data_IF_315702789945
#
_entry.id   IF_315702789945
#
_cell.length_a   1.000
_cell.length_b   1.000
_cell.length_c   1.000
_cell.angle_alpha   90.00
_cell.angle_beta   90.00
_cell.angle_gamma   90.00
#
_symmetry.space_group_name_H-M   'P 1'
#
loop_
_entity.id
_entity.type
_entity.pdbx_description
1 polymer ?
#
# COMPACT_ATOMS: atom_id res chain seq x y z
N UNK A 1 33.97 -30.50 38.05
CA UNK A 1 34.40 -29.25 37.44
C UNK A 1 35.46 -28.48 38.52
N UNK A 2 36.32 -27.27 38.49
CA UNK A 2 37.07 -26.81 39.13
C UNK A 2 36.01 -25.29 39.57
N UNK A 3 36.08 -25.21 41.15
CA UNK A 3 35.10 -24.15 41.41
C UNK A 3 35.68 -22.68 40.74
N UNK A 4 36.44 -22.09 40.13
CA UNK A 4 36.50 -21.08 39.40
C UNK A 4 36.33 -21.46 38.03
N UNK A 5 35.50 -22.27 37.56
CA UNK A 5 34.96 -22.27 36.53
C UNK A 5 33.46 -21.44 35.92
N UNK A 6 33.79 -20.44 35.18
CA UNK A 6 32.65 -19.62 34.53
C UNK A 6 32.28 -20.18 33.18
N UNK A 7 32.48 -20.82 32.54
CA UNK A 7 32.01 -21.25 31.62
C UNK A 7 32.19 -22.34 30.73
N UNK A 8 31.56 -23.63 30.69
CA UNK A 8 31.68 -24.45 30.37
C UNK A 8 31.58 -24.52 28.56
N UNK A 9 32.79 -25.24 27.76
CA UNK A 9 32.23 -25.39 25.93
C UNK A 9 32.85 -26.54 25.72
N UNK A 10 31.56 -26.78 25.08
CA UNK A 10 31.72 -28.52 24.26
C UNK A 10 31.56 -28.38 22.91
N UNK A 11 33.12 -28.92 22.16
CA UNK A 11 32.78 -29.56 21.25
C UNK A 11 31.73 -29.76 20.55
N UNK A 12 30.89 -29.86 19.13
CA UNK A 12 29.42 -30.34 18.96
C UNK A 12 30.07 -30.35 17.31
N UNK A 13 29.58 -31.17 16.71
CA UNK A 13 29.93 -31.90 15.18
C UNK A 13 28.52 -31.80 14.73
N UNK A 14 27.49 -32.07 15.52
CA UNK A 14 26.04 -31.72 14.27
C UNK A 14 25.39 -30.49 14.87
N UNK A 15 24.38 -29.86 13.65
CA UNK A 15 23.95 -28.94 13.80
C UNK A 15 22.42 -29.38 14.18
N UNK A 16 22.36 -30.45 13.92
CA UNK A 16 20.71 -31.19 14.26
C UNK A 16 19.84 -30.67 15.25
N UNK A 17 18.60 -30.62 15.37
CA UNK A 17 17.77 -30.52 16.71
C UNK A 17 17.97 -31.73 17.15
N UNK A 18 18.19 -32.72 16.89
CA UNK A 18 18.35 -34.13 17.52
C UNK A 18 19.32 -34.20 18.33
N UNK A 19 20.51 -33.31 18.51
CA UNK A 19 21.91 -33.15 18.94
C UNK A 19 21.22 -31.83 20.26
N UNK A 20 21.62 -32.67 21.37
CA UNK A 20 21.03 -31.91 22.97
C UNK A 20 21.57 -30.66 23.11
N UNK A 21 23.02 -30.68 22.56
CA UNK A 21 23.90 -29.41 22.73
C UNK A 21 23.40 -28.21 21.58
N UNK A 22 22.67 -28.74 20.60
CA UNK A 22 22.27 -27.52 19.51
C UNK A 22 20.85 -26.67 20.06
N UNK A 23 20.37 -27.50 21.41
CA UNK A 23 19.04 -26.48 22.05
C UNK A 23 19.57 -25.38 22.47
N UNK A 24 19.05 -23.84 22.89
CA UNK A 24 19.17 -23.47 23.15
C UNK A 24 19.73 -23.35 24.82
N UNK A 25 20.52 -23.33 25.42
CA UNK A 25 20.97 -23.41 27.09
C UNK A 25 20.92 -22.22 27.65
N UNK A 26 20.07 -22.21 28.68
CA UNK A 26 19.83 -20.76 29.91
C UNK A 26 21.39 -21.21 30.58
N UNK A 27 22.28 -21.22 30.78
CA UNK A 27 23.34 -21.74 31.34
C UNK A 27 24.67 -21.12 31.07
N UNK A 28 25.69 -21.46 31.72
CA UNK A 28 27.30 -20.83 31.45
C UNK A 28 27.74 -21.96 30.43
N UNK A 29 26.63 -22.66 29.53
CA UNK A 29 27.22 -23.88 28.80
C UNK A 29 26.94 -23.76 27.49
N UNK A 30 28.22 -23.85 26.59
CA UNK A 30 28.41 -23.37 25.08
C UNK A 30 28.48 -24.44 24.27
N UNK A 31 27.93 -24.30 23.14
CA UNK A 31 28.22 -25.67 22.36
C UNK A 31 29.14 -24.74 21.13
N UNK A 32 29.72 -25.05 21.05
CA UNK A 32 30.89 -24.98 19.96
C UNK A 32 31.38 -25.81 18.40
N UNK A 33 31.30 -25.01 17.44
CA UNK A 33 30.82 -25.75 16.08
C UNK A 33 32.38 -25.29 15.57
N UNK A 34 32.91 -26.27 14.54
CA UNK A 34 33.93 -26.00 13.67
C UNK A 34 33.66 -25.72 12.08
N UNK A 35 34.08 -25.11 11.46
CA UNK A 35 33.21 -24.44 10.51
C UNK A 35 34.71 -24.65 9.07
N UNK A 36 34.52 -25.47 7.85
CA UNK A 36 35.60 -25.17 7.29
C UNK A 36 36.08 -24.09 6.46
N UNK A 37 35.16 -23.17 6.26
CA UNK A 37 35.12 -21.52 5.79
C UNK A 37 33.68 -20.57 6.14
N UNK A 38 33.66 -19.41 6.00
CA UNK A 38 32.80 -18.59 5.97
C UNK A 38 31.53 -18.70 5.26
N UNK A 39 31.19 -19.45 4.93
CA UNK A 39 29.93 -19.80 4.03
C UNK A 39 29.19 -21.30 4.81
N UNK A 40 30.01 -22.43 5.02
CA UNK A 40 30.31 -22.92 6.01
C UNK A 40 29.45 -22.72 7.52
N UNK A 41 30.36 -21.38 7.89
CA UNK A 41 29.87 -21.15 9.78
C UNK A 41 28.80 -20.34 9.16
N UNK A 42 27.93 -19.82 8.16
CA UNK A 42 27.17 -19.23 8.16
C UNK A 42 26.01 -19.73 7.63
N UNK A 43 26.02 -21.20 7.40
CA UNK A 43 24.48 -22.35 7.14
C UNK A 43 24.75 -23.26 7.94
N UNK A 44 26.09 -22.99 9.19
CA UNK A 44 25.32 -24.16 10.68
C UNK A 44 24.64 -22.60 11.45
N UNK A 45 25.04 -21.58 11.38
CA UNK A 45 24.18 -20.87 12.26
C UNK A 45 22.97 -20.28 11.47
N UNK A 46 22.29 -20.18 10.36
CA UNK A 46 21.36 -20.43 9.75
C UNK A 46 20.90 -21.61 10.31
N UNK A 47 21.07 -22.79 10.33
CA UNK A 47 20.23 -23.94 10.40
C UNK A 47 19.91 -23.89 12.08
N UNK A 48 21.01 -23.56 12.96
CA UNK A 48 21.20 -23.60 14.52
C UNK A 48 19.70 -22.25 15.10
N UNK A 49 19.64 -21.38 14.23
CA UNK A 49 18.38 -20.00 14.34
C UNK A 49 17.05 -20.60 13.84
N UNK A 50 16.85 -21.51 12.81
CA UNK A 50 15.96 -21.89 12.09
C UNK A 50 15.11 -23.01 13.59
N UNK A 51 15.86 -23.58 14.16
CA UNK A 51 15.72 -24.50 15.66
C UNK A 51 15.55 -24.00 16.14
N UNK A 52 16.20 -23.09 16.90
CA UNK A 52 16.45 -22.73 17.84
C UNK A 52 15.24 -21.32 18.10
N UNK A 53 15.02 -20.77 17.46
CA UNK A 53 14.18 -19.37 17.17
C UNK A 53 14.50 -18.31 16.42
N UNK A 54 14.02 -18.15 15.55
CA UNK A 54 14.24 -16.30 14.76
C UNK A 54 14.32 -15.51 15.59
N UNK A 55 14.97 -14.08 14.77
CA UNK A 55 14.54 -12.85 15.65
C UNK A 55 15.50 -12.08 16.63
N UNK A 56 16.13 -12.94 17.37
CA UNK A 56 16.73 -12.16 18.66
C UNK A 56 18.29 -11.77 18.54
N UNK A 57 19.56 -12.25 18.20
CA UNK A 57 20.72 -11.52 18.21
C UNK A 57 21.48 -12.34 17.28
N UNK A 58 22.23 -11.85 16.87
CA UNK A 58 23.86 -12.80 16.02
C UNK A 58 24.70 -11.74 16.55
N UNK A 59 26.09 -12.69 16.77
CA UNK A 59 27.42 -11.60 16.76
C UNK A 59 28.26 -12.54 15.78
N UNK A 60 29.14 -11.59 15.04
CA UNK A 60 30.51 -11.73 13.75
C UNK A 60 31.72 -11.31 14.34
N UNK A 61 32.13 -11.82 14.55
CA UNK A 61 33.82 -11.80 15.12
C UNK A 61 34.52 -11.22 13.80
N UNK A 62 34.86 -10.33 13.01
CA UNK A 62 35.64 -10.36 11.47
C UNK A 62 36.83 -9.24 11.24
N UNK A 63 37.49 -9.08 10.73
CA UNK A 63 38.09 -7.63 10.41
C UNK A 63 37.17 -6.76 9.45
N UNK A 64 36.58 -6.17 10.60
CA UNK A 64 35.17 -5.17 9.96
C UNK A 64 36.16 -3.97 9.19
N UNK A 65 37.19 -3.67 8.98
CA UNK A 65 37.96 -2.68 7.99
C UNK A 65 38.43 -3.04 6.56
N UNK A 66 38.59 -4.69 6.54
CA UNK A 66 39.07 -5.07 5.29
C UNK A 66 38.18 -6.06 4.52
N UNK A 67 37.35 -6.75 5.64
CA UNK A 67 36.38 -7.88 5.35
C UNK A 67 34.47 -7.40 5.62
N UNK A 68 34.64 -5.92 4.95
CA UNK A 68 33.27 -5.00 4.77
C UNK A 68 32.08 -6.34 4.44
N UNK A 69 32.24 -6.97 3.35
CA UNK A 69 31.35 -7.52 2.66
C UNK A 69 30.70 -9.10 3.14
N UNK A 70 31.45 -9.86 4.06
CA UNK A 70 31.42 -10.50 5.25
C UNK A 70 30.68 -9.93 6.37
N UNK A 71 30.40 -8.68 6.47
CA UNK A 71 29.87 -8.59 7.26
C UNK A 71 28.06 -7.99 6.91
N UNK A 72 28.22 -7.75 5.33
CA UNK A 72 27.00 -7.29 4.79
C UNK A 72 26.69 -8.54 4.02
N UNK A 73 27.20 -9.72 4.02
CA UNK A 73 26.81 -11.29 3.71
C UNK A 73 26.02 -11.55 5.08
N UNK A 74 26.65 -11.68 6.28
CA UNK A 74 26.06 -12.04 7.73
C UNK A 74 24.82 -11.76 7.61
N UNK A 75 24.71 -10.46 8.14
CA UNK A 75 23.66 -9.44 8.08
C UNK A 75 22.17 -9.53 6.87
N UNK A 76 22.53 -10.18 5.99
CA UNK A 76 21.48 -10.60 4.82
C UNK A 76 21.01 -11.74 5.00
N UNK A 77 21.74 -12.40 5.62
CA UNK A 77 21.19 -13.95 5.68
C UNK A 77 20.73 -14.15 6.57
N UNK A 78 21.19 -13.90 8.41
CA UNK A 78 20.85 -13.87 9.30
C UNK A 78 19.75 -13.49 10.01
N UNK A 79 18.26 -14.05 9.75
CA UNK A 79 17.02 -13.66 10.41
C UNK A 79 17.09 -13.06 11.92
N UNK A 80 18.25 -12.40 11.98
CA UNK A 80 17.98 -12.08 14.01
C UNK A 80 17.68 -10.19 13.64
N UNK A 81 17.51 -9.93 14.35
CA UNK A 81 16.93 -8.50 14.52
C UNK A 81 18.10 -7.34 14.64
N UNK A 82 19.14 -7.82 15.54
CA UNK A 82 20.39 -7.40 16.08
C UNK A 82 21.23 -8.13 15.24
N UNK A 83 22.20 -7.47 14.98
CA UNK A 83 23.65 -7.98 14.21
C UNK A 83 24.59 -6.88 14.98
N UNK A 84 25.15 -7.65 15.68
CA UNK A 84 26.70 -7.39 16.50
C UNK A 84 28.11 -7.34 15.59
N UNK A 85 29.07 -6.94 15.77
CA UNK A 85 30.27 -6.90 15.05
C UNK A 85 31.34 -6.54 15.97
N UNK A 86 31.88 -8.06 16.23
CA UNK A 86 32.93 -7.45 17.48
C UNK A 86 33.23 -7.48 18.73
N UNK A 87 31.42 -8.06 19.01
CA UNK A 87 30.54 -7.47 20.32
C UNK A 87 29.87 -9.32 20.39
N UNK A 88 30.51 -9.39 21.96
CA UNK A 88 29.57 -10.61 22.53
C UNK A 88 27.70 -10.27 22.23
N UNK A 89 26.93 -11.03 22.13
CA UNK A 89 25.08 -11.10 21.81
C UNK A 89 25.11 -10.63 23.70
N UNK A 90 25.63 -11.25 24.49
CA UNK A 90 24.91 -11.13 25.88
C UNK A 90 24.97 -9.35 26.34
N UNK A 91 26.41 -8.77 26.02
CA UNK A 91 26.48 -7.37 25.91
C UNK A 91 25.81 -6.73 24.78
N UNK A 92 26.42 -6.95 24.03
CA UNK A 92 25.33 -6.04 22.20
C UNK A 92 24.29 -5.76 22.42
N UNK A 93 23.44 -7.11 22.87
CA UNK A 93 22.08 -7.21 22.67
C UNK A 93 20.88 -6.32 23.45
N UNK A 94 21.54 -6.06 25.04
CA UNK A 94 20.69 -5.39 25.53
C UNK A 94 21.04 -3.61 25.14
N UNK A 95 22.06 -3.68 24.41
CA UNK A 95 22.18 -2.08 24.22
C UNK A 95 23.42 -2.15 25.11
N UNK A 96 24.47 -0.93 24.57
CA UNK A 96 25.29 0.15 25.29
C UNK A 96 25.45 1.40 25.79
N UNK A 97 25.79 1.71 26.60
CA UNK A 97 25.46 3.10 27.19
C UNK A 97 26.72 4.06 26.41
N UNK A 98 27.88 3.40 25.85
CA UNK A 98 28.92 4.22 25.30
C UNK A 98 28.61 4.11 24.07
N UNK A 99 28.36 2.99 23.09
CA UNK A 99 28.81 3.23 21.25
C UNK A 99 27.64 2.99 20.44
N UNK A 100 27.05 2.11 21.01
CA UNK A 100 25.35 1.09 19.93
C UNK A 100 24.44 2.53 19.57
N UNK A 101 24.07 2.03 18.56
CA UNK A 101 22.86 2.58 18.52
C UNK A 101 21.57 2.09 19.15
N UNK A 102 21.75 0.92 20.20
CA UNK A 102 20.43 0.29 20.93
C UNK A 102 20.43 0.98 21.63
N UNK A 103 19.10 1.16 22.04
CA UNK A 103 18.18 1.04 23.14
C UNK A 103 19.01 0.89 24.54
N UNK A 104 19.40 1.20 25.56
CA UNK A 104 19.61 -0.20 26.79
C UNK A 104 18.33 -0.56 27.10
N UNK A 105 18.01 -1.86 27.14
CA UNK A 105 16.95 -2.39 27.64
C UNK A 105 17.22 -4.07 27.70
N UNK A 106 16.18 -4.55 28.59
CA UNK A 106 16.18 -5.81 29.08
C UNK A 106 15.52 -6.78 28.28
N UNK A 107 14.64 -5.94 27.70
CA UNK A 107 13.23 -6.62 27.02
C UNK A 107 14.12 -6.33 25.56
N UNK A 108 14.09 -7.50 24.84
CA UNK A 108 14.48 -7.25 23.31
C UNK A 108 13.42 -8.12 22.12
N UNK A 109 12.60 -7.07 21.25
CA UNK A 109 12.21 -7.64 20.33
C UNK A 109 12.44 -8.01 19.42
N UNK A 110 11.67 -9.65 19.22
CA UNK A 110 12.49 -10.11 17.72
C UNK A 110 11.89 -10.10 16.64
N UNK A 111 10.77 -8.90 16.47
CA UNK A 111 9.93 -8.58 15.35
C UNK A 111 9.26 -9.91 14.63
N UNK A 112 8.80 -9.59 13.33
CA UNK A 112 7.89 -10.66 12.69
C UNK A 112 8.92 -11.88 12.46
N UNK A 113 10.02 -12.30 12.63
CA UNK A 113 10.59 -13.30 12.60
C UNK A 113 10.60 -14.28 14.21
N UNK A 114 10.47 -13.42 14.76
CA UNK A 114 9.79 -14.19 16.10
C UNK A 114 8.43 -14.21 16.78
N UNK A 115 7.77 -13.36 15.67
CA UNK A 115 6.73 -13.42 16.22
C UNK A 115 6.37 -12.06 16.93
N UNK A 116 6.78 -11.19 17.01
CA UNK A 116 6.87 -10.00 17.58
C UNK A 116 6.69 -8.67 17.27
N UNK A 117 5.28 -7.81 17.41
CA UNK A 117 5.29 -6.94 16.68
C UNK A 117 6.82 -5.28 17.16
N UNK A 118 7.42 -5.36 17.74
CA UNK A 118 8.55 -4.77 17.84
C UNK A 118 9.80 -5.83 17.40
N UNK A 119 10.80 -4.68 16.28
CA UNK A 119 12.07 -5.55 16.02
C UNK A 119 13.00 -4.60 16.88
N UNK A 120 12.77 -4.09 17.80
CA UNK A 120 14.16 -2.90 18.36
C UNK A 120 14.01 -3.89 19.74
N UNK A 121 14.92 -2.77 20.91
CA UNK A 121 15.09 -2.98 22.10
C UNK A 121 14.21 -2.02 22.69
N UNK A 122 12.98 -2.30 23.64
CA UNK A 122 11.88 -1.89 24.15
C UNK A 122 12.19 -1.10 25.25
N UNK A 123 11.71 0.29 24.79
CA UNK A 123 12.10 1.44 25.73
C UNK A 123 10.41 2.19 25.81
N UNK A 124 10.54 3.18 26.64
CA UNK A 124 9.28 4.19 26.85
C UNK A 124 8.38 4.00 25.91
N UNK A 125 9.01 4.29 24.37
CA UNK A 125 8.40 4.86 23.60
C UNK A 125 6.94 3.96 23.10
N UNK A 126 7.22 2.40 23.59
CA UNK A 126 6.44 1.15 22.91
C UNK A 126 5.50 1.06 24.12
N UNK A 127 5.68 1.52 25.19
CA UNK A 127 4.53 2.21 26.42
C UNK A 127 3.55 3.65 26.59
N UNK A 128 3.81 4.45 25.23
CA UNK A 128 3.03 5.27 25.33
C UNK A 128 2.51 5.48 23.57
N UNK A 129 1.38 6.16 23.66
CA UNK A 129 0.33 6.03 21.92
C UNK A 129 0.71 7.41 21.79
N UNK A 130 1.79 7.71 20.43
CA UNK A 130 1.96 8.72 19.71
C UNK A 130 1.05 8.88 19.00
N UNK A 131 0.72 10.12 19.26
CA UNK A 131 -0.59 10.56 18.21
C UNK A 131 0.53 11.25 17.19
N UNK A 132 -0.23 11.56 16.08
CA UNK A 132 0.39 11.82 14.93
C UNK A 132 -0.38 13.51 14.54
N UNK A 133 -0.18 14.33 14.32
CA UNK A 133 -0.98 15.34 14.10
C UNK A 133 -0.07 16.33 12.81
N UNK A 134 -0.87 15.63 11.66
CA UNK A 134 -0.60 16.39 9.93
C UNK A 134 -1.42 17.19 9.76
N UNK A 135 -0.57 18.29 9.40
CA UNK A 135 -1.58 19.81 8.75
C UNK A 135 -1.14 19.43 7.44
N UNK A 136 -1.70 19.81 6.65
CA UNK A 136 -1.93 20.19 5.58
C UNK A 136 -1.02 21.85 5.21
N UNK A 137 0.01 21.63 4.73
CA UNK A 137 0.97 22.42 4.66
C UNK A 137 0.60 22.93 2.70
N UNK A 138 -0.66 23.68 2.43
CA UNK A 138 -0.73 24.02 1.21
C UNK A 138 0.08 25.23 0.36
N UNK A 139 0.31 24.57 -0.81
CA UNK A 139 1.48 25.89 -1.43
C UNK A 139 0.16 26.52 -2.47
N UNK A 140 -0.67 25.66 -2.59
CA UNK A 140 -2.07 26.15 -3.78
C UNK A 140 -3.62 26.84 -2.78
N UNK A 141 -3.72 27.86 -3.04
CA UNK A 141 -4.48 28.54 -2.28
C UNK A 141 -5.33 28.58 -3.32
N UNK A 142 -5.82 27.58 -4.23
CA UNK A 142 -7.27 27.41 -5.03
C UNK A 142 -7.74 25.82 -4.68
N UNK A 143 -9.00 25.91 -5.28
CA UNK A 143 -9.82 25.22 -4.90
C UNK A 143 -10.61 25.08 -6.63
N UNK A 144 -11.13 23.93 -7.37
CA UNK A 144 -11.91 23.78 -8.10
C UNK A 144 -13.08 22.93 -7.61
N UNK A 145 -14.03 23.53 -7.85
CA UNK A 145 -15.33 23.27 -7.67
C UNK A 145 -16.25 22.51 -8.98
N UNK A 146 -17.36 21.69 -9.21
CA UNK A 146 -18.03 21.29 -10.11
C UNK A 146 -18.60 23.03 -10.43
N UNK A 147 -18.54 23.40 -11.82
CA UNK A 147 -19.19 24.21 -12.26
C UNK A 147 -20.87 24.80 -11.82
N UNK A 148 -21.45 23.57 -11.80
CA UNK A 148 -22.79 23.58 -10.53
C UNK A 148 -23.36 22.26 -9.87
N UNK A 149 -24.00 22.45 -9.12
CA UNK A 149 -24.51 21.36 -7.98
C UNK A 149 -25.73 21.72 -7.58
N UNK A 150 -26.35 20.82 -8.09
CA UNK A 150 -27.91 20.23 -7.56
C UNK A 150 -27.82 19.58 -6.24
N UNK A 151 -28.29 20.21 -5.11
CA UNK A 151 -28.51 19.66 -3.69
C UNK A 151 -30.11 19.93 -3.18
N UNK A 152 -30.59 19.27 -3.55
CA UNK A 152 -32.33 18.64 -2.92
C UNK A 152 -33.00 17.63 -3.08
N UNK A 153 -33.93 17.30 -2.07
CA UNK A 153 -34.34 16.08 -2.54
C UNK A 153 -35.38 16.38 -4.09
N UNK A 154 -35.02 15.51 -4.73
CA UNK A 154 -35.72 15.78 -5.99
C UNK A 154 -35.78 16.57 -7.00
N UNK A 155 -34.03 17.10 -6.66
CA UNK A 155 -33.13 18.04 -7.87
C UNK A 155 -33.25 17.11 -9.10
N UNK A 156 -33.15 15.83 -8.92
CA UNK A 156 -32.22 15.02 -10.05
C UNK A 156 -33.03 15.52 -11.46
N UNK A 157 -34.43 15.47 -11.91
CA UNK A 157 -35.22 16.01 -12.84
C UNK A 157 -34.82 17.12 -13.12
N UNK A 158 -34.99 17.94 -12.27
CA UNK A 158 -34.62 19.33 -12.60
C UNK A 158 -33.22 19.88 -13.55
N UNK A 159 -32.10 18.95 -12.66
CA UNK A 159 -31.13 19.00 -13.29
C UNK A 159 -30.65 18.52 -14.64
N UNK A 160 -31.31 17.43 -14.90
CA UNK A 160 -31.56 16.59 -15.94
C UNK A 160 -32.16 17.54 -17.34
N UNK A 161 -33.34 18.47 -17.12
CA UNK A 161 -34.01 19.03 -17.73
C UNK A 161 -32.98 20.03 -18.62
N UNK A 162 -31.97 20.66 -17.73
CA UNK A 162 -30.59 21.61 -18.33
C UNK A 162 -30.49 20.71 -19.78
N UNK A 163 -29.66 19.36 -19.62
CA UNK A 163 -29.34 18.93 -20.38
C UNK A 163 -29.82 18.58 -22.27
N UNK A 164 -31.44 18.82 -22.34
CA UNK A 164 -32.02 19.18 -23.31
C UNK A 164 -32.60 21.02 -23.35
N UNK A 165 -33.10 21.61 -22.59
CA UNK A 165 -33.45 22.61 -22.21
C UNK A 165 -32.22 24.37 -22.45
N UNK A 166 -31.37 23.68 -22.03
CA UNK A 166 -29.78 24.72 -22.07
C UNK A 166 -28.68 24.01 -22.79
N UNK A 167 -28.22 22.99 -22.84
CA UNK A 167 -27.35 22.42 -23.25
C UNK A 167 -27.35 21.86 -24.49
N UNK A 168 -28.48 21.51 -24.96
CA UNK A 168 -28.83 21.34 -26.46
C UNK A 168 -28.70 19.73 -26.71
N UNK A 169 -28.67 18.76 -25.27
CA UNK A 169 -27.78 17.60 -25.93
C UNK A 169 -28.53 16.81 -26.41
N UNK A 170 -27.91 15.71 -27.03
CA UNK A 170 -28.83 14.71 -27.83
C UNK A 170 -28.38 13.15 -27.57
N UNK A 171 -27.35 12.82 -26.79
CA UNK A 171 -26.90 11.75 -26.93
C UNK A 171 -25.97 10.84 -25.47
N UNK A 172 -26.85 10.45 -24.71
CA UNK A 172 -26.34 10.47 -23.15
C UNK A 172 -26.18 8.69 -22.86
N UNK A 173 -24.53 8.64 -22.38
CA UNK A 173 -24.18 7.81 -22.17
C UNK A 173 -23.94 7.64 -20.48
N UNK A 174 -24.46 6.61 -19.82
CA UNK A 174 -24.56 6.28 -18.89
C UNK A 174 -23.72 5.40 -18.06
N UNK A 175 -23.12 5.59 -17.44
CA UNK A 175 -22.32 4.73 -16.30
C UNK A 175 -22.61 4.06 -15.14
N UNK A 176 -22.43 3.11 -14.62
CA UNK A 176 -23.51 2.38 -13.59
C UNK A 176 -22.79 1.17 -13.24
N UNK A 177 -23.14 0.45 -11.67
CA UNK A 177 -23.16 -0.86 -11.86
C UNK A 177 -24.10 -1.61 -11.80
N UNK A 178 -23.64 -2.80 -12.08
CA UNK A 178 -25.09 -3.79 -12.30
C UNK A 178 -26.08 -4.48 -11.36
N UNK A 179 -25.78 -3.36 -10.32
CA UNK A 179 -26.69 -3.62 -8.85
C UNK A 179 -27.94 -2.96 -9.43
N UNK A 180 -27.16 -1.22 -9.50
CA UNK A 180 -27.96 -0.05 -9.69
C UNK A 180 -29.19 -0.29 -10.69
N UNK A 181 -28.61 -1.14 -11.80
CA UNK A 181 -29.13 -0.92 -12.98
C UNK A 181 -29.88 -1.56 -12.95
N UNK A 182 -29.77 -3.03 -12.57
CA UNK A 182 -30.90 -4.23 -12.32
C UNK A 182 -31.85 -3.85 -11.40
N UNK A 183 -31.72 -2.92 -10.40
CA UNK A 183 -32.99 -2.63 -9.56
C UNK A 183 -33.51 -1.48 -9.66
N UNK A 184 -33.48 -1.13 -10.96
CA UNK A 184 -33.69 0.18 -11.75
C UNK A 184 -33.57 1.65 -11.32
N UNK A 185 -32.77 1.65 -10.54
CA UNK A 185 -32.09 2.76 -10.28
C UNK A 185 -31.92 3.95 -11.29
N UNK A 186 -31.50 3.19 -12.55
CA UNK A 186 -31.25 4.10 -13.59
C UNK A 186 -32.62 4.80 -14.13
N UNK A 187 -33.42 4.01 -13.51
CA UNK A 187 -34.86 4.18 -14.51
C UNK A 187 -35.51 5.39 -14.61
N UNK A 188 -35.17 6.55 -13.66
CA UNK A 188 -35.35 7.27 -13.39
C UNK A 188 -35.13 8.80 -14.64
N UNK A 189 -33.65 8.54 -14.74
CA UNK A 189 -32.88 8.92 -15.46
C UNK A 189 -33.16 8.73 -16.85
N UNK A 190 -33.13 7.31 -17.13
CA UNK A 190 -33.39 6.99 -18.76
C UNK A 190 -34.80 7.29 -18.69
N UNK A 191 -35.90 6.98 -18.36
CA UNK A 191 -37.02 8.02 -18.84
C UNK A 191 -37.17 9.47 -18.81
N UNK A 192 -36.61 9.91 -17.92
CA UNK A 192 -36.49 11.64 -18.13
C UNK A 192 -35.64 12.15 -19.65
N UNK A 193 -34.60 11.32 -20.11
CA UNK A 193 -34.13 11.43 -21.19
C UNK A 193 -35.03 11.17 -22.19
N UNK A 194 -36.04 10.27 -22.44
CA UNK A 194 -36.44 9.12 -23.13
C UNK A 194 -37.68 10.84 -23.44
N UNK A 195 -38.02 11.11 -22.28
CA UNK A 195 -39.27 12.39 -22.50
C UNK A 195 -38.48 13.67 -23.32
N UNK A 196 -36.84 13.61 -23.40
CA UNK A 196 -36.59 15.07 -24.16
C UNK A 196 -35.80 14.61 -25.25
N UNK A 197 -36.16 13.28 -26.02
CA UNK A 197 -35.89 12.78 -26.82
C UNK A 197 -34.73 12.80 -27.55
N UNK A 198 -33.70 12.51 -25.78
CA UNK A 198 -32.06 12.32 -26.02
C UNK A 198 -32.06 10.68 -26.61
N UNK A 199 -31.35 10.17 -27.41
CA UNK A 199 -30.83 9.08 -27.08
C UNK A 199 -29.87 8.68 -26.11
N UNK A 200 -30.23 7.78 -25.30
CA UNK A 200 -29.18 6.78 -24.41
C UNK A 200 -28.65 5.56 -24.70
N UNK A 201 -27.63 4.54 -23.97
CA UNK A 201 -27.57 3.57 -23.35
C UNK A 201 -26.83 3.56 -22.14
N UNK A 202 -27.10 2.61 -21.42
CA UNK A 202 -26.31 2.40 -20.10
C UNK A 202 -24.77 1.08 -20.73
N UNK A 203 -23.45 1.31 -20.12
CA UNK A 203 -22.84 0.88 -19.91
C UNK A 203 -22.72 -0.15 -18.22
N UNK A 204 -22.96 -0.84 -17.21
CA UNK A 204 -23.92 -1.25 -15.94
C UNK A 204 -22.56 -2.12 -15.69
N UNK A 205 -21.98 -2.52 -16.25
CA UNK A 205 -20.61 -3.67 -15.69
C UNK A 205 -19.56 -2.84 -15.40
N UNK A 206 -19.81 -1.88 -14.31
CA UNK A 206 -18.59 -1.37 -13.65
C UNK A 206 -18.47 -1.99 -12.07
N UNK A 207 -17.40 -2.76 -11.57
CA UNK A 207 -17.28 -4.01 -10.84
C UNK A 207 -16.63 -2.43 -9.33
N UNK A 208 -16.52 -3.29 -8.49
CA UNK A 208 -16.07 -2.83 -7.44
C UNK A 208 -14.87 -2.37 -7.73
N UNK A 209 -14.14 -1.47 -7.35
CA UNK A 209 -12.99 -1.00 -7.54
C UNK A 209 -12.18 -1.70 -8.94
N UNK A 210 -12.63 -0.48 -9.32
CA UNK A 210 -12.76 -0.83 -11.40
C UNK A 210 -11.17 -0.78 -12.01
N UNK A 211 -11.24 -1.87 -12.88
CA UNK A 211 -10.13 -2.07 -13.54
C UNK A 211 -9.93 -0.87 -14.68
N UNK A 212 -8.51 -1.11 -14.92
CA UNK A 212 -8.15 -0.12 -16.16
C UNK A 212 -8.77 -1.16 -17.61
N UNK A 213 -9.04 -2.46 -17.49
CA UNK A 213 -9.69 -2.99 -18.39
C UNK A 213 -10.93 -3.11 -18.71
N UNK A 214 -11.86 -2.59 -17.08
CA UNK A 214 -13.24 -2.36 -17.03
C UNK A 214 -13.38 -0.77 -18.14
N UNK A 215 -12.37 0.26 -17.68
CA UNK A 215 -12.43 1.41 -18.21
C UNK A 215 -12.45 1.75 -19.54
N UNK A 216 -11.40 1.01 -20.07
CA UNK A 216 -11.22 0.75 -21.70
C UNK A 216 -12.26 0.16 -22.07
N UNK A 217 -12.95 -1.14 -21.68
CA UNK A 217 -14.25 -1.45 -22.25
C UNK A 217 -15.20 -0.26 -22.69
N UNK A 218 -15.42 0.08 -21.32
CA UNK A 218 -16.56 1.10 -21.64
C UNK A 218 -16.21 2.26 -22.15
N UNK A 219 -14.73 2.76 -22.63
CA UNK A 219 -14.30 3.94 -23.13
C UNK A 219 -14.60 3.45 -24.77
N UNK A 220 -14.82 2.13 -25.08
CA UNK A 220 -14.52 1.64 -26.86
C UNK A 220 -16.17 1.46 -26.71
N UNK A 221 -17.14 1.57 -25.80
CA UNK A 221 -18.34 1.26 -25.85
C UNK A 221 -19.02 2.87 -26.02
N UNK A 222 -18.26 4.08 -25.55
CA UNK A 222 -18.26 5.47 -25.41
C UNK A 222 -18.01 5.78 -27.08
N UNK A 223 -17.11 5.00 -28.01
CA UNK A 223 -16.35 5.58 -28.75
C UNK A 223 -17.03 5.28 -30.10
N UNK A 224 -17.76 4.55 -29.79
CA UNK A 224 -19.12 3.32 -31.14
C UNK A 224 -20.23 3.96 -30.55
N UNK A 225 -20.65 4.76 -29.78
CA UNK A 225 -21.95 5.62 -29.17
C UNK A 225 -22.05 6.97 -29.50
N UNK A 226 -20.55 7.13 -29.51
CA UNK A 226 -20.43 9.01 -29.84
C UNK A 226 -20.97 9.76 -28.88
N UNK A 227 -21.47 9.66 -27.48
CA UNK A 227 -22.40 10.09 -26.46
C UNK A 227 -21.57 12.17 -26.36
N UNK A 228 -22.20 12.82 -26.26
CA UNK A 228 -22.14 14.20 -26.06
C UNK A 228 -22.91 14.70 -24.53
N UNK A 229 -22.87 13.76 -23.77
CA UNK A 229 -23.31 13.59 -22.57
C UNK A 229 -22.80 12.27 -21.70
N UNK A 230 -22.42 12.45 -20.59
CA UNK A 230 -22.07 11.25 -19.59
C UNK A 230 -22.51 11.23 -18.25
N UNK A 231 -23.62 10.38 -17.80
CA UNK A 231 -24.07 10.70 -16.70
C UNK A 231 -23.50 9.49 -15.47
N UNK A 232 -22.67 9.55 -14.72
CA UNK A 232 -21.79 8.82 -14.36
C UNK A 232 -22.46 8.53 -12.96
N UNK A 233 -23.72 7.32 -12.60
CA UNK A 233 -24.57 7.25 -11.06
C UNK A 233 -24.09 5.94 -10.64
N UNK A 234 -23.53 6.38 -9.07
CA UNK A 234 -23.23 5.16 -7.98
C UNK A 234 -22.35 5.79 -6.97
N UNK A 235 -21.65 5.04 -6.30
CA UNK A 235 -20.58 5.38 -5.35
C UNK A 235 -19.61 5.38 -6.13
N UNK A 236 -18.60 5.35 -5.42
CA UNK A 236 -17.22 5.87 -5.59
C UNK A 236 -16.58 5.33 -7.00
N UNK A 237 -17.02 4.22 -7.02
CA UNK A 237 -16.17 3.34 -8.32
C UNK A 237 -17.19 3.80 -9.49
N UNK A 238 -17.92 3.86 -9.79
CA UNK A 238 -18.93 3.94 -11.04
C UNK A 238 -18.64 5.37 -11.44
N UNK A 239 -18.64 6.42 -10.20
CA UNK A 239 -18.00 7.85 -10.93
C UNK A 239 -16.97 7.87 -11.04
N UNK A 240 -15.71 6.98 -10.83
CA UNK A 240 -14.10 6.88 -11.09
C UNK A 240 -14.07 6.27 -12.24
N UNK A 241 -14.54 5.48 -12.64
CA UNK A 241 -15.00 4.24 -13.87
C UNK A 241 -15.48 5.02 -14.78
N UNK A 242 -16.07 6.25 -14.91
CA UNK A 242 -17.09 7.19 -15.57
C UNK A 242 -15.91 8.22 -16.09
N UNK A 243 -15.15 8.75 -14.78
CA UNK A 243 -14.12 10.07 -15.19
C UNK A 243 -12.99 9.26 -16.16
N UNK A 244 -12.48 7.99 -16.02
CA UNK A 244 -11.64 7.17 -16.83
C UNK A 244 -11.83 7.05 -17.98
N UNK A 245 -13.15 6.75 -18.12
CA UNK A 245 -13.80 6.45 -19.51
C UNK A 245 -14.05 7.41 -20.35
N UNK A 246 -14.25 9.04 -19.75
CA UNK A 246 -14.43 10.07 -20.60
C UNK A 246 -13.08 10.61 -20.65
N UNK A 247 -12.09 10.37 -19.93
CA UNK A 247 -10.46 11.01 -20.42
C UNK A 247 -10.27 10.08 -21.75
N UNK A 248 -10.42 8.59 -21.44
CA UNK A 248 -9.71 7.68 -23.09
C UNK A 248 -10.95 7.76 -23.95
N UNK A 249 -12.14 8.46 -23.85
CA UNK A 249 -12.66 8.75 -24.66
C UNK A 249 -12.33 10.28 -25.73
N UNK A 250 -12.15 10.98 -25.30
CA UNK A 250 -12.02 12.29 -25.52
C UNK A 250 -10.61 12.57 -26.06
N UNK A 251 -9.28 11.81 -25.32
CA UNK A 251 -8.43 12.03 -25.26
C UNK A 251 -7.64 10.13 -25.32
N UNK A 252 -7.76 9.65 -26.10
CA UNK A 252 -7.43 8.13 -26.58
C UNK A 252 -6.02 8.47 -26.40
N UNK A 253 -5.24 9.22 -26.67
CA UNK A 253 -3.72 9.29 -27.11
C UNK A 253 -3.09 8.81 -25.52
N UNK A 254 -3.82 9.17 -24.42
CA UNK A 254 -3.39 9.41 -23.01
C UNK A 254 -2.36 8.37 -22.38
N UNK A 255 -1.77 8.25 -21.78
CA UNK A 255 -1.26 7.29 -21.18
C UNK A 255 -1.68 7.12 -19.92
N UNK A 256 -2.38 5.83 -19.35
CA UNK A 256 -2.98 5.94 -18.01
C UNK A 256 -1.65 5.72 -16.81
N UNK A 257 -0.57 5.26 -16.79
CA UNK A 257 0.77 5.18 -16.20
C UNK A 257 0.94 6.85 -15.87
N UNK A 258 0.78 7.33 -17.16
CA UNK A 258 1.33 9.67 -17.04
C UNK A 258 0.16 9.97 -15.80
N UNK A 259 -1.29 9.43 -16.36
CA UNK A 259 -2.40 9.91 -15.56
C UNK A 259 -1.76 9.61 -13.90
N UNK A 260 -1.64 8.39 -13.76
CA UNK A 260 -1.34 8.01 -12.26
C UNK A 260 -0.41 8.64 -11.69
N UNK A 261 0.50 9.12 -12.14
CA UNK A 261 1.92 10.11 -11.98
C UNK A 261 1.56 11.08 -11.30
N UNK A 262 0.40 11.65 -11.33
CA UNK A 262 0.03 12.96 -11.01
C UNK A 262 -0.43 12.61 -10.07
N UNK A 263 -0.70 11.87 -9.11
CA UNK A 263 -1.15 11.85 -8.03
C UNK A 263 0.01 11.40 -7.08
N UNK A 264 1.34 11.02 -7.48
CA UNK A 264 2.59 10.81 -6.37
C UNK A 264 3.57 12.17 -6.45
N UNK A 265 3.01 13.20 -7.69
CA UNK A 265 3.50 14.52 -7.78
C UNK A 265 2.57 15.28 -7.01
N UNK A 266 3.23 15.52 -5.85
CA UNK A 266 2.45 16.79 -4.81
C UNK A 266 2.45 17.88 -5.70
N UNK A 267 3.08 18.50 -5.87
CA UNK A 267 3.35 19.74 -7.18
C UNK A 267 2.77 19.72 -8.51
N UNK A 268 2.15 18.70 -8.59
CA UNK A 268 0.96 18.54 -10.15
C UNK A 268 2.24 18.90 -11.22
N UNK A 269 3.42 18.99 -11.47
CA UNK A 269 4.30 19.35 -12.19
C UNK A 269 4.84 18.17 -13.57
N UNK A 270 4.65 16.97 -13.22
CA UNK A 270 4.86 15.84 -13.77
C UNK A 270 3.97 15.56 -14.91
N UNK A 271 2.76 16.02 -15.17
CA UNK A 271 1.69 15.57 -15.95
C UNK A 271 0.82 17.03 -15.88
N UNK A 272 0.47 17.26 -17.58
CA UNK A 272 -0.61 18.18 -17.19
C UNK A 272 -1.89 17.38 -17.94
N UNK A 273 -2.42 17.39 -17.18
CA UNK A 273 -4.23 16.63 -17.89
C UNK A 273 -4.65 17.70 -18.92
N UNK A 274 -5.30 16.75 -19.89
CA UNK A 274 -5.44 17.31 -20.43
C UNK A 274 -7.02 18.31 -20.55
N UNK A 275 -7.24 19.04 -21.62
CA UNK A 275 -8.17 19.80 -21.32
C UNK A 275 -9.68 18.94 -21.59
N UNK A 276 -11.10 18.97 -20.84
CA UNK A 276 -11.60 18.13 -20.49
C UNK A 276 -13.23 18.72 -21.32
N UNK A 277 -14.02 18.06 -21.50
CA UNK A 277 -15.44 18.29 -21.52
C UNK A 277 -15.57 18.74 -23.11
N UNK A 278 -14.43 18.30 -24.26
CA UNK A 278 -15.12 18.92 -25.34
C UNK A 278 -15.76 18.44 -26.57
N UNK A 279 -15.79 17.11 -26.47
CA UNK A 279 -16.98 16.46 -26.61
C UNK A 279 -18.13 15.70 -26.09
N UNK A 280 -17.94 15.76 -24.68
CA UNK A 280 -18.88 15.12 -23.98
C UNK A 280 -18.97 15.90 -23.09
N UNK A 281 -20.69 16.40 -22.06
CA UNK A 281 -20.48 17.18 -20.84
C UNK A 281 -20.55 15.55 -19.96
N UNK A 282 -20.13 16.05 -18.83
CA UNK A 282 -19.78 15.25 -17.57
C UNK A 282 -20.56 15.12 -16.51
N UNK A 283 -21.69 14.62 -15.35
CA UNK A 283 -22.52 14.92 -14.67
C UNK A 283 -22.16 13.42 -14.17
N UNK A 284 -22.00 13.98 -12.11
CA UNK A 284 -21.72 12.51 -11.59
C UNK A 284 -22.90 12.57 -10.47
N UNK A 285 -23.95 11.68 -10.54
CA UNK A 285 -24.70 11.38 -9.38
C UNK A 285 -24.67 10.49 -8.62
N UNK A 286 -24.33 11.22 -7.39
CA UNK A 286 -23.86 9.67 -6.15
C UNK A 286 -24.56 9.57 -5.38
N UNK A 287 -25.06 8.16 -5.14
CA UNK A 287 -25.47 7.25 -4.85
C UNK A 287 -24.95 6.74 -2.99
N UNK A 288 -23.61 7.17 -2.82
CA UNK A 288 -22.70 7.16 -1.20
C UNK A 288 -22.29 8.59 -1.35
N UNK A 289 -22.40 9.00 0.16
CA UNK A 289 -21.78 10.02 0.78
C UNK A 289 -20.32 9.57 0.93
N UNK A 290 -19.46 10.90 1.00
CA UNK A 290 -18.64 10.64 1.48
C UNK A 290 -16.99 10.78 0.44
N UNK A 291 -17.25 9.90 -0.50
CA UNK A 291 -16.51 9.80 -1.58
C UNK A 291 -15.06 10.24 -2.28
N UNK A 292 -16.00 11.78 -2.41
CA UNK A 292 -15.40 12.64 -3.11
C UNK A 292 -15.41 12.42 -4.34
N UNK A 293 -15.59 11.53 -5.24
CA UNK A 293 -15.85 10.63 -6.67
C UNK A 293 -16.59 11.85 -7.55
N UNK A 294 -17.48 12.53 -6.56
CA UNK A 294 -18.28 13.66 -7.40
C UNK A 294 -17.89 14.99 -7.62
N UNK A 295 -16.64 15.47 -7.11
CA UNK A 295 -15.71 16.59 -7.05
C UNK A 295 -14.85 16.99 -8.23
#
# INVERSE_FOLDING_TARGET
IPEETKVLIGEVESVDISEEFAHEKLSPVLAMYKAEDFEDAIAKAEHLIADGGYGHTSSLYVDAVNERAKIDEFASRMKTCRILVNTPSSQGGIGDLYNFKLTPSLTLGCGSWGGNSVSENVGVKHLINVKTVAERRENMLWIRTPEKVYFKKGCLPVALDELGTVMHKKRCFIVTDSFLYKNGYTKKIEDKLDQMGIVHTCFYDVEPDPSLASARAGAAAMRAFEPDCIIAMGGGSAMDAGKIMWVLYEHPEVDFQDMAMRFCDIRKRVYTFPKMGEKAYFIAVPTSSGTGSEV
#
